data_IF_727881819321
#
_entry.id   IF_727881819321
#
_cell.length_a   1.000
_cell.length_b   1.000
_cell.length_c   1.000
_cell.angle_alpha   90.00
_cell.angle_beta   90.00
_cell.angle_gamma   90.00
#
_symmetry.space_group_name_H-M   'P 1'
#
loop_
_entity.id
_entity.type
_entity.pdbx_description
1 polymer ?
#
# COMPACT_ATOMS: atom_id res chain seq x y z
N UNK A 1 17.58 -14.61 18.52
CA UNK A 1 16.05 -14.23 18.96
C UNK A 1 16.06 -13.14 18.12
N UNK A 2 15.08 -13.54 17.09
CA UNK A 2 15.02 -13.47 15.88
C UNK A 2 13.12 -12.98 15.69
N UNK A 3 12.56 -13.83 15.87
CA UNK A 3 11.12 -14.01 15.85
C UNK A 3 10.17 -12.73 16.01
N UNK A 4 10.64 -12.12 17.04
CA UNK A 4 9.81 -11.07 17.66
C UNK A 4 10.28 -9.72 17.69
N UNK A 5 11.97 -9.29 17.89
CA UNK A 5 12.41 -8.53 17.75
C UNK A 5 12.20 -7.79 16.28
N UNK A 6 12.92 -8.18 15.78
CA UNK A 6 13.03 -8.57 14.01
C UNK A 6 11.26 -7.87 13.60
N UNK A 7 10.46 -8.50 13.64
CA UNK A 7 9.11 -8.37 13.06
C UNK A 7 8.08 -6.94 13.56
N UNK A 8 8.14 -6.94 15.21
CA UNK A 8 7.69 -5.70 15.82
C UNK A 8 8.38 -4.63 15.51
N UNK A 9 9.76 -4.42 15.37
CA UNK A 9 10.54 -3.34 14.77
C UNK A 9 9.99 -2.70 13.71
N UNK A 10 10.06 -3.67 12.23
CA UNK A 10 9.94 -3.92 10.86
C UNK A 10 7.95 -3.27 11.20
N UNK A 11 6.83 -3.98 11.65
CA UNK A 11 5.68 -2.94 12.12
C UNK A 11 5.66 -1.89 12.66
N UNK A 12 6.74 -1.30 13.30
CA UNK A 12 6.23 0.32 13.96
C UNK A 12 7.00 1.27 13.41
N UNK A 13 8.29 0.40 12.76
CA UNK A 13 8.49 1.49 11.47
C UNK A 13 7.56 2.13 10.01
N UNK A 14 7.00 0.85 9.77
CA UNK A 14 5.90 1.18 8.90
C UNK A 14 4.65 1.97 9.21
N UNK A 15 4.34 1.48 10.48
CA UNK A 15 3.32 2.56 10.87
C UNK A 15 3.50 3.77 11.45
N UNK A 16 4.94 3.97 11.40
CA UNK A 16 4.80 5.30 11.82
C UNK A 16 5.17 5.88 10.04
N UNK A 17 5.72 5.36 9.50
CA UNK A 17 6.18 5.83 8.05
C UNK A 17 4.77 5.87 7.43
N UNK A 18 3.93 5.71 7.63
CA UNK A 18 2.27 5.67 7.09
C UNK A 18 1.81 6.80 7.55
N UNK A 19 1.74 6.54 9.31
CA UNK A 19 1.34 8.02 9.70
C UNK A 19 1.90 9.37 9.37
N UNK A 20 2.88 9.48 9.08
CA UNK A 20 3.89 10.50 8.85
C UNK A 20 3.83 11.21 7.26
N UNK A 21 3.43 10.15 6.49
CA UNK A 21 2.83 10.32 5.16
C UNK A 21 1.81 10.81 4.66
N UNK A 22 0.69 10.48 5.82
CA UNK A 22 -0.68 10.64 6.14
C UNK A 22 -1.20 11.64 7.71
N UNK A 23 -1.13 12.85 7.07
CA UNK A 23 -1.05 13.81 8.06
C UNK A 23 -2.88 14.25 8.97
N UNK A 24 -3.62 13.91 8.62
CA UNK A 24 -4.40 13.67 8.77
C UNK A 24 -5.11 12.34 9.71
N UNK A 25 -4.45 11.43 9.40
CA UNK A 25 -4.68 10.12 10.02
C UNK A 25 -4.28 10.19 11.25
N UNK A 26 -2.80 10.22 11.63
CA UNK A 26 -1.76 10.91 12.75
C UNK A 26 -2.83 11.77 13.46
N UNK A 27 -3.60 13.03 12.63
CA UNK A 27 -4.19 13.85 13.76
C UNK A 27 -5.80 12.82 14.31
N UNK A 28 -6.12 12.20 13.28
CA UNK A 28 -7.00 11.30 14.24
C UNK A 28 -6.68 10.49 15.40
N UNK A 29 -5.30 9.74 15.27
CA UNK A 29 -4.74 8.95 16.27
C UNK A 29 -4.38 9.88 17.44
N UNK A 30 -3.85 11.15 17.15
CA UNK A 30 -3.42 11.85 18.30
C UNK A 30 -4.71 12.69 19.20
N UNK A 31 -5.65 12.45 18.25
CA UNK A 31 -7.34 12.70 19.21
C UNK A 31 -7.81 11.30 19.65
N UNK A 32 -7.78 10.77 19.21
CA UNK A 32 -8.13 9.25 19.92
C UNK A 32 -7.59 8.99 21.35
N UNK A 33 -5.87 9.15 21.05
CA UNK A 33 -5.28 8.91 22.53
C UNK A 33 -5.50 10.14 23.33
N UNK A 34 -6.08 11.78 23.01
CA UNK A 34 -6.05 12.40 24.06
C UNK A 34 -7.52 12.35 24.27
N UNK A 35 -8.53 11.51 23.71
CA UNK A 35 -9.78 11.18 24.76
C UNK A 35 -9.61 9.96 25.68
N UNK A 36 -8.90 9.26 25.25
CA UNK A 36 -9.02 7.95 25.67
C UNK A 36 -7.72 7.86 27.14
N UNK A 37 -6.58 8.72 27.03
CA UNK A 37 -5.95 8.49 27.77
C UNK A 37 -5.48 9.72 28.39
N UNK A 38 -5.47 10.92 27.56
CA UNK A 38 -5.70 12.37 28.24
C UNK A 38 -4.01 12.86 28.14
N UNK A 39 -3.81 14.13 28.59
CA UNK A 39 -2.53 14.22 28.32
C UNK A 39 -1.23 14.51 29.36
N UNK A 40 -2.07 14.01 30.62
CA UNK A 40 -1.08 14.39 32.07
C UNK A 40 -0.65 12.90 32.60
N UNK A 41 -1.12 11.64 31.42
CA UNK A 41 -1.02 10.51 32.61
C UNK A 41 -0.28 9.57 30.70
N UNK A 42 0.65 8.70 31.08
CA UNK A 42 1.24 7.32 30.21
C UNK A 42 0.21 6.35 29.93
N UNK A 43 0.54 5.74 28.74
CA UNK A 43 -0.22 4.81 28.00
C UNK A 43 0.27 3.46 28.91
N UNK A 44 -1.22 2.99 29.61
CA UNK A 44 -0.99 1.83 30.18
C UNK A 44 -1.99 0.75 29.16
N UNK A 45 -1.81 -0.28 29.77
CA UNK A 45 -2.43 -1.70 28.89
C UNK A 45 -4.05 -2.06 28.85
N UNK A 46 -4.73 -1.26 29.97
CA UNK A 46 -6.15 -0.73 29.67
C UNK A 46 -6.75 -0.43 29.15
N UNK A 47 -5.88 0.56 28.20
CA UNK A 47 -6.44 1.63 27.57
C UNK A 47 -6.44 0.95 25.94
N UNK A 48 -5.63 -0.15 25.89
CA UNK A 48 -5.49 -0.30 24.77
C UNK A 48 -6.56 -0.79 23.60
N UNK A 49 -7.81 -1.58 24.44
CA UNK A 49 -8.76 -2.31 24.03
C UNK A 49 -10.10 -0.98 23.26
N UNK A 50 -9.64 0.12 23.55
CA UNK A 50 -10.48 1.29 23.22
C UNK A 50 -9.59 2.43 22.25
N UNK A 51 -8.67 1.77 22.00
CA UNK A 51 -7.56 2.68 20.84
C UNK A 51 -7.90 1.56 19.55
N UNK A 52 -9.29 2.27 18.77
CA UNK A 52 -9.67 1.49 18.05
C UNK A 52 -9.08 1.76 16.54
N UNK A 53 -9.02 3.18 16.46
CA UNK A 53 -8.63 3.86 15.32
C UNK A 53 -7.34 3.36 14.77
N UNK A 54 -6.31 3.66 16.00
CA UNK A 54 -5.01 3.18 16.23
C UNK A 54 -4.73 1.76 15.80
N UNK A 55 -5.80 0.65 16.24
CA UNK A 55 -5.96 -0.88 16.12
C UNK A 55 -6.39 -0.73 14.33
N UNK A 56 -6.87 0.04 13.75
CA UNK A 56 -7.46 -0.12 12.83
C UNK A 56 -6.02 0.28 11.64
N UNK A 57 -5.60 1.68 11.75
CA UNK A 57 -3.90 1.99 11.11
C UNK A 57 -2.90 0.66 11.60
N UNK A 58 -2.77 -0.22 12.61
CA UNK A 58 -2.05 -0.66 12.54
C UNK A 58 -2.53 -2.27 11.69
N UNK A 59 -3.61 -2.11 11.58
CA UNK A 59 -4.08 -3.57 10.70
C UNK A 59 -3.79 -3.35 9.08
N UNK A 60 -4.15 -1.97 8.61
CA UNK A 60 -4.12 -1.81 7.26
C UNK A 60 -2.83 -1.09 7.28
N UNK A 61 -1.44 -0.96 8.11
CA UNK A 61 -0.46 -1.12 8.21
C UNK A 61 -0.49 -2.74 7.56
N UNK A 62 -0.36 -3.44 8.24
CA UNK A 62 -0.01 -4.80 8.31
C UNK A 62 -0.88 -5.77 6.80
N UNK A 63 -1.53 -5.16 6.46
CA UNK A 63 -2.53 -5.11 5.08
C UNK A 63 -1.30 -4.95 3.32
N UNK A 64 -1.22 -3.71 3.83
CA UNK A 64 0.17 -3.04 3.02
C UNK A 64 1.52 -3.54 3.46
N UNK A 65 2.10 -3.60 4.46
CA UNK A 65 3.06 -4.02 4.71
C UNK A 65 3.88 -5.08 5.88
N UNK A 66 3.24 -6.30 5.28
CA UNK A 66 3.26 -7.40 6.35
C UNK A 66 4.59 -7.41 6.27
N UNK A 67 5.17 -8.05 7.63
CA UNK A 67 6.54 -8.26 8.31
C UNK A 67 6.91 -9.54 7.35
N UNK A 68 5.91 -10.49 6.77
CA UNK A 68 6.10 -11.74 6.16
C UNK A 68 5.44 -11.29 5.07
N UNK A 69 5.82 -11.17 3.64
CA UNK A 69 4.84 -11.41 2.66
C UNK A 69 4.92 -12.32 1.87
N UNK A 70 6.21 -13.62 2.26
CA UNK A 70 5.35 -14.87 2.10
C UNK A 70 5.87 -15.74 3.18
N UNK A 71 4.61 -16.53 4.01
CA UNK A 71 4.94 -17.18 5.01
C UNK A 71 5.50 -18.17 5.22
N UNK A 72 6.23 -18.74 5.99
CA UNK A 72 7.21 -20.00 6.35
C UNK A 72 6.63 -20.90 5.66
N UNK A 73 7.09 -22.19 4.80
CA UNK A 73 6.91 -23.33 3.82
C UNK A 73 5.79 -24.21 5.27
N UNK A 74 4.76 -24.90 4.90
CA UNK A 74 4.08 -26.08 4.91
C UNK A 74 3.95 -27.16 4.35
N UNK A 75 4.45 -28.26 5.17
CA UNK A 75 4.45 -29.34 4.80
C UNK A 75 3.54 -30.29 4.80
N UNK A 76 2.89 -30.90 3.92
CA UNK A 76 1.43 -31.17 4.06
C UNK A 76 1.99 -33.08 4.74
N UNK A 77 1.21 -33.42 6.20
CA UNK A 77 1.80 -34.84 6.41
C UNK A 77 1.41 -35.75 5.45
N UNK A 78 0.14 -35.29 4.54
CA UNK A 78 -0.64 -36.13 3.69
C UNK A 78 -0.59 -35.46 2.46
N UNK A 79 -1.22 -36.63 1.28
CA UNK A 79 -1.19 -35.80 0.44
C UNK A 79 -3.01 -35.07 0.33
N UNK A 80 -3.43 -34.21 -0.26
CA UNK A 80 -4.46 -33.57 0.18
C UNK A 80 -4.93 -32.79 -1.25
N UNK A 81 -6.41 -32.58 -1.35
CA UNK A 81 -6.37 -31.56 -2.60
C UNK A 81 -7.10 -30.49 -1.89
N UNK A 82 -6.49 -29.13 -2.34
CA UNK A 82 -6.89 -27.95 -1.82
C UNK A 82 -7.75 -27.13 -2.93
N UNK A 83 -8.46 -26.52 -3.33
CA UNK A 83 -9.11 -25.61 -4.58
C UNK A 83 -9.30 -26.19 -5.93
N UNK A 84 -9.14 -27.62 -5.91
CA UNK A 84 -9.46 -28.19 -6.77
C UNK A 84 -8.07 -29.16 -7.43
N UNK A 85 -6.64 -28.72 -6.52
CA UNK A 85 -5.80 -29.12 -6.92
C UNK A 85 -4.98 -30.67 -6.05
N UNK A 86 -4.43 -31.29 -6.71
CA UNK A 86 -3.84 -32.17 -5.77
C UNK A 86 -2.75 -31.95 -5.54
N UNK A 87 -2.34 -31.83 -4.02
CA UNK A 87 -1.03 -31.49 -3.23
C UNK A 87 -0.94 -32.60 -2.70
N UNK A 88 0.80 -33.06 -3.19
CA UNK A 88 1.51 -34.52 -2.70
C UNK A 88 1.96 -34.01 -1.43
N UNK A 89 1.55 -35.28 -0.36
CA UNK A 89 2.49 -35.19 0.92
C UNK A 89 3.79 -34.81 0.82
N UNK A 90 4.67 -33.78 1.63
CA UNK A 90 6.09 -33.44 1.70
C UNK A 90 6.01 -32.66 0.75
N UNK A 91 5.21 -31.76 -0.11
CA UNK A 91 5.20 -30.43 -0.87
C UNK A 91 5.36 -29.16 0.23
N UNK A 92 6.26 -28.05 -0.35
CA UNK A 92 6.51 -27.25 0.11
C UNK A 92 5.20 -26.06 -0.33
N UNK A 93 4.66 -25.99 0.42
CA UNK A 93 3.57 -24.60 0.25
C UNK A 93 3.91 -23.42 0.88
N UNK A 94 3.64 -22.24 0.27
CA UNK A 94 3.72 -20.85 0.76
C UNK A 94 2.42 -20.65 0.27
N UNK A 95 2.54 -19.25 1.45
CA UNK A 95 1.34 -18.46 1.06
C UNK A 95 1.76 -17.14 1.10
N UNK A 96 1.16 -16.51 -0.53
CA UNK A 96 1.53 -15.30 -0.96
C UNK A 96 0.51 -14.34 -0.09
N UNK A 97 0.96 -13.78 0.71
CA UNK A 97 0.05 -12.91 2.30
C UNK A 97 0.55 -11.57 1.37
N UNK A 98 1.14 -11.22 0.76
CA UNK A 98 1.03 -9.94 -0.04
C UNK A 98 0.22 -9.71 -1.01
N UNK A 99 -0.16 -11.00 -1.85
CA UNK A 99 -0.88 -10.86 -2.71
C UNK A 99 -2.43 -10.71 -2.64
N UNK A 100 -2.28 -12.06 -1.46
CA UNK A 100 -3.60 -12.35 -0.54
C UNK A 100 -4.68 -10.83 -0.31
N UNK A 101 -3.36 -9.71 0.42
CA UNK A 101 -3.90 -8.96 1.42
C UNK A 101 -4.25 -7.49 0.08
N UNK A 102 -3.91 -7.66 -1.13
CA UNK A 102 -4.03 -6.93 -1.98
C UNK A 102 -5.16 -7.24 -3.18
N UNK A 103 -5.96 -8.70 -3.08
CA UNK A 103 -6.53 -9.02 -3.75
C UNK A 103 -7.68 -8.55 -3.97
N UNK A 104 -7.88 -7.48 -5.62
CA UNK A 104 -9.08 -6.28 -5.44
C UNK A 104 -10.56 -7.01 -5.39
N UNK A 105 -10.37 -8.42 -5.40
CA UNK A 105 -11.75 -9.14 -5.45
C UNK A 105 -12.58 -9.35 -4.14
N UNK A 106 -11.43 -9.25 -3.09
CA UNK A 106 -11.33 -9.74 -1.57
C UNK A 106 -11.71 -8.10 -1.03
N UNK A 107 -10.57 -7.12 -1.42
CA UNK A 107 -10.05 -6.03 -0.84
C UNK A 107 -10.76 -4.77 -1.96
N UNK A 108 -12.53 -4.22 -1.37
CA UNK A 108 -12.90 -3.36 -2.23
C UNK A 108 -12.01 -2.48 -2.50
N UNK A 109 -11.56 -1.40 -1.86
CA UNK A 109 -10.66 -0.24 -1.57
C UNK A 109 -9.07 -0.35 -2.01
N UNK A 110 -9.03 0.38 -3.16
CA UNK A 110 -7.76 0.49 -3.48
C UNK A 110 -6.83 0.30 -2.62
N UNK A 111 -5.48 -0.04 -2.78
CA UNK A 111 -4.52 0.44 -2.10
C UNK A 111 -4.51 1.83 -1.80
N UNK A 112 -3.57 2.45 -0.90
CA UNK A 112 -3.33 4.14 -1.23
C UNK A 112 -2.79 4.37 -1.98
N UNK A 113 -1.14 3.81 -2.44
CA UNK A 113 -1.02 4.13 -3.83
C UNK A 113 -1.37 3.86 -5.04
N UNK A 114 -2.80 3.02 -4.77
CA UNK A 114 -3.81 3.06 -6.22
C UNK A 114 -4.49 3.96 -5.94
N UNK A 115 -4.95 4.69 -5.24
CA UNK A 115 -5.60 5.81 -4.96
C UNK A 115 -4.89 7.25 -5.58
N UNK A 116 -4.13 7.10 -4.64
CA UNK A 116 -2.46 7.87 -5.25
C UNK A 116 -2.73 8.12 -6.64
N UNK A 117 -2.55 7.10 -7.06
CA UNK A 117 -2.16 7.01 -8.56
C UNK A 117 -3.53 6.90 -9.38
N UNK A 118 -4.46 6.98 -9.24
CA UNK A 118 -5.83 7.17 -9.69
C UNK A 118 -5.92 9.09 -9.35
N UNK A 119 -5.44 9.23 -8.48
CA UNK A 119 -5.98 10.74 -7.95
C UNK A 119 -4.92 11.60 -8.98
N UNK A 120 -3.64 11.09 -8.71
CA UNK A 120 -2.64 11.52 -9.86
C UNK A 120 -2.80 12.20 -11.01
N UNK A 121 -3.21 10.50 -11.83
CA UNK A 121 -3.53 10.56 -12.93
C UNK A 121 -5.11 11.64 -13.97
N UNK A 122 -6.12 11.43 -12.66
CA UNK A 122 -7.48 12.36 -12.98
C UNK A 122 -7.05 13.14 -12.94
N UNK A 123 -6.19 14.10 -11.91
CA UNK A 123 -5.90 15.27 -11.78
C UNK A 123 -5.28 16.05 -12.67
N UNK A 124 -4.10 15.26 -12.94
CA UNK A 124 -2.98 15.47 -14.44
C UNK A 124 -4.35 15.32 -15.75
N UNK A 125 -4.82 14.88 -16.36
CA UNK A 125 -5.83 14.32 -17.22
C UNK A 125 -6.83 15.18 -17.09
N UNK A 126 -7.41 15.63 -15.76
CA UNK A 126 -8.56 17.10 -15.98
C UNK A 126 -7.85 18.09 -16.00
N UNK A 127 -6.66 18.57 -15.07
CA UNK A 127 -6.07 19.78 -15.55
C UNK A 127 -5.32 20.30 -16.57
N UNK A 128 -5.06 19.54 -17.59
CA UNK A 128 -4.15 19.72 -18.83
C UNK A 128 -4.71 19.06 -20.00
N UNK A 129 -4.68 19.71 -21.35
CA UNK A 129 -4.59 18.90 -22.28
C UNK A 129 -3.04 18.56 -22.35
N UNK A 130 -2.99 17.09 -23.14
CA UNK A 130 -1.78 17.16 -23.00
C UNK A 130 -1.90 16.66 -24.83
N UNK A 131 -0.42 17.15 -25.24
CA UNK A 131 0.29 17.14 -26.81
C UNK A 131 1.55 16.50 -26.63
N UNK A 132 1.59 16.61 -27.96
CA UNK A 132 3.07 15.90 -28.37
C UNK A 132 4.00 17.25 -28.58
N UNK A 133 5.74 17.40 -28.46
CA UNK A 133 6.13 18.33 -29.61
C UNK A 133 5.79 17.61 -30.63
N UNK A 134 6.07 18.75 -31.67
CA UNK A 134 5.89 19.12 -33.23
C UNK A 134 6.33 18.08 -34.31
N UNK A 135 6.68 16.84 -34.97
CA UNK A 135 7.08 15.50 -35.63
C UNK A 135 7.68 14.68 -34.71
N UNK A 136 6.86 14.53 -33.37
CA UNK A 136 7.39 13.32 -32.77
C UNK A 136 6.55 12.16 -33.21
N UNK A 137 7.32 11.08 -33.43
CA UNK A 137 6.56 9.52 -33.85
C UNK A 137 6.94 9.16 -32.03
N UNK A 138 6.05 8.36 -31.75
CA UNK A 138 5.85 7.66 -30.30
C UNK A 138 6.11 6.18 -30.30
N UNK A 139 7.61 6.35 -29.90
CA UNK A 139 8.57 4.86 -29.56
C UNK A 139 6.99 4.14 -28.36
N UNK A 140 6.99 2.74 -29.18
CA UNK A 140 6.32 1.80 -27.99
C UNK A 140 7.54 1.11 -26.98
N UNK A 141 8.17 0.74 -28.41
CA UNK A 141 9.33 -0.64 -27.72
C UNK A 141 9.84 -0.56 -26.15
N UNK A 142 10.16 -1.40 -25.92
CA UNK A 142 10.22 -1.54 -24.48
C UNK A 142 11.45 -2.45 -23.99
N UNK A 143 12.38 -1.82 -22.83
CA UNK A 143 13.51 -2.45 -22.50
C UNK A 143 13.33 -3.58 -20.82
N UNK A 144 13.32 -4.40 -21.41
CA UNK A 144 13.41 -5.54 -20.68
C UNK A 144 14.23 -5.81 -18.81
N UNK A 145 13.95 -5.95 -18.07
CA UNK A 145 14.85 -5.90 -16.71
C UNK A 145 13.92 -5.84 -15.82
N UNK A 146 14.28 -5.86 -14.58
CA UNK A 146 13.57 -6.15 -13.30
C UNK A 146 12.31 -5.55 -12.98
N UNK A 147 12.30 -4.56 -14.00
CA UNK A 147 10.69 -3.60 -13.66
C UNK A 147 11.05 -3.14 -15.78
N UNK A 148 9.81 -3.26 -16.39
CA UNK A 148 9.69 -3.25 -17.94
C UNK A 148 9.43 -1.58 -17.41
N UNK A 149 10.21 -0.90 -18.92
CA UNK A 149 10.31 0.54 -18.46
C UNK A 149 10.46 1.06 -20.59
N UNK A 150 9.73 1.71 -21.28
CA UNK A 150 10.12 2.43 -22.19
C UNK A 150 10.97 2.28 -22.64
N UNK A 151 11.41 1.89 -24.16
CA UNK A 151 12.77 2.05 -24.58
C UNK A 151 13.06 3.61 -24.51
N UNK A 152 12.83 4.46 -25.29
CA UNK A 152 12.50 6.11 -24.94
C UNK A 152 11.45 6.56 -24.35
N UNK A 153 11.85 7.41 -23.37
CA UNK A 153 11.00 8.35 -22.49
C UNK A 153 9.31 9.00 -23.13
N UNK A 154 8.70 8.93 -21.94
CA UNK A 154 7.38 9.97 -22.92
C UNK A 154 8.10 11.31 -22.69
N UNK A 155 8.27 12.04 -24.00
CA UNK A 155 7.90 13.74 -23.49
C UNK A 155 6.58 14.66 -23.82
N UNK A 156 5.77 14.80 -22.80
CA UNK A 156 4.44 15.37 -23.62
C UNK A 156 4.33 17.05 -23.16
N UNK A 157 3.85 18.17 -23.50
CA UNK A 157 3.63 19.36 -23.47
C UNK A 157 2.00 19.53 -22.75
N UNK A 158 1.82 19.72 -21.56
CA UNK A 158 0.76 20.20 -20.66
C UNK A 158 0.22 21.96 -21.16
N UNK A 159 -0.60 21.56 -21.21
CA UNK A 159 -1.43 22.91 -21.89
C UNK A 159 -2.65 23.21 -20.68
N UNK A 160 -2.80 24.55 -19.84
CA UNK A 160 -3.84 24.35 -18.75
C UNK A 160 -4.94 24.13 -19.47
N UNK A 161 -6.08 23.64 -18.90
CA UNK A 161 -7.70 23.23 -19.75
C UNK A 161 -8.60 23.87 -18.86
N UNK A 162 -8.46 24.40 -17.55
CA UNK A 162 -9.82 25.00 -16.39
C UNK A 162 -9.26 25.79 -17.06
N UNK A 163 -10.30 26.74 -17.05
CA UNK A 163 -10.80 28.14 -17.33
C UNK A 163 -9.99 29.40 -16.83
N UNK A 164 -9.85 28.93 -14.89
CA UNK A 164 -9.53 29.64 -13.77
C UNK A 164 -8.17 29.53 -13.95
N UNK A 165 -7.11 30.35 -14.05
CA UNK A 165 -5.66 29.93 -13.82
C UNK A 165 -5.24 29.77 -12.31
N UNK A 166 -6.44 30.52 -11.41
CA UNK A 166 -5.72 30.41 -9.87
C UNK A 166 -5.97 28.90 -9.27
N UNK A 167 -6.38 28.11 -10.30
CA UNK A 167 -6.42 26.75 -10.01
C UNK A 167 -5.06 25.63 -10.10
N UNK A 168 -4.41 26.61 -10.82
CA UNK A 168 -3.15 26.06 -11.33
C UNK A 168 -1.62 26.66 -10.30
N UNK A 169 -2.07 27.32 -9.47
CA UNK A 169 -0.81 28.49 -8.04
C UNK A 169 -0.96 27.29 -7.38
#
# INVERSE_FOLDING_TARGET
MVGGTDTTTTTVEWVMTELMQNPDELREVQKELTEIVGLNILVEEFHLPKLHYLDAVIKETFRLHPALPLLLPRLPTQSTTIGGYNIPKGSSVFLNIWANQRDPSVWNRLPLAERTLIYVLASFLHSFEWRLPYGTNLDLSERFGVVTRKMTPLVAIPTPRLSKLELYA
#
